data_IF_233005644067
#
_entry.id   IF_233005644067
#
_cell.length_a   1.000
_cell.length_b   1.000
_cell.length_c   1.000
_cell.angle_alpha   90.00
_cell.angle_beta   90.00
_cell.angle_gamma   90.00
#
_symmetry.space_group_name_H-M   'P 1'
#
loop_
_entity.id
_entity.type
_entity.pdbx_description
1 polymer ?
#
# COMPACT_ATOMS: atom_id res chain seq x y z
N UNK A 1 8.79 0.93 -11.79
CA UNK A 1 7.59 0.36 -10.59
C UNK A 1 8.27 1.10 -9.34
N UNK A 2 9.64 1.38 -9.05
CA UNK A 2 9.93 1.98 -7.93
C UNK A 2 10.37 3.33 -8.11
N UNK A 3 10.65 4.30 -8.92
CA UNK A 3 11.48 5.36 -9.09
C UNK A 3 10.87 6.37 -8.15
N UNK A 4 9.42 6.26 -8.52
CA UNK A 4 8.87 7.43 -7.98
C UNK A 4 8.10 7.64 -6.25
N UNK A 5 8.51 6.02 -5.86
CA UNK A 5 8.09 5.78 -4.04
C UNK A 5 8.89 6.78 -3.17
N UNK A 6 10.39 6.81 -3.47
CA UNK A 6 11.01 7.13 -2.78
C UNK A 6 10.58 8.85 -2.43
N UNK A 7 10.40 9.42 -3.58
CA UNK A 7 9.92 10.95 -3.71
C UNK A 7 8.64 11.29 -2.59
N UNK A 8 7.64 10.15 -2.93
CA UNK A 8 6.67 10.40 -2.49
C UNK A 8 6.42 10.30 -1.01
N UNK A 9 7.24 8.83 -0.23
CA UNK A 9 7.42 9.11 0.83
C UNK A 9 8.46 9.76 1.88
N UNK A 10 9.20 10.67 1.16
CA UNK A 10 9.94 11.45 1.90
C UNK A 10 9.11 12.71 1.75
N UNK A 11 7.86 13.20 0.86
CA UNK A 11 6.66 14.23 1.35
C UNK A 11 5.83 14.27 2.41
N UNK A 12 5.14 12.43 2.22
CA UNK A 12 3.86 12.19 2.23
C UNK A 12 3.72 11.67 4.36
N UNK A 13 4.88 11.09 4.15
CA UNK A 13 5.11 10.13 5.55
C UNK A 13 4.93 11.95 6.95
N UNK A 14 5.97 12.12 7.02
CA UNK A 14 6.01 13.78 7.39
C UNK A 14 4.39 14.18 8.01
N UNK A 15 3.77 14.33 6.78
CA UNK A 15 2.43 14.62 6.66
C UNK A 15 1.57 13.64 7.84
N UNK A 16 1.46 12.83 7.45
CA UNK A 16 1.04 11.41 8.06
C UNK A 16 1.58 11.41 9.51
N UNK A 17 2.54 11.00 9.99
CA UNK A 17 3.14 10.98 10.56
C UNK A 17 2.53 11.77 12.34
N UNK A 18 1.94 13.24 11.72
CA UNK A 18 1.68 13.79 13.42
C UNK A 18 0.05 13.07 13.79
N UNK A 19 -0.62 12.37 12.84
CA UNK A 19 -2.13 12.74 12.94
C UNK A 19 -2.35 10.76 12.97
N UNK A 20 -1.17 10.01 13.54
CA UNK A 20 -1.82 8.78 13.69
C UNK A 20 -0.89 8.31 14.67
N UNK A 21 -1.77 7.32 15.42
CA UNK A 21 -1.68 6.54 16.64
C UNK A 21 -0.51 6.01 16.88
N UNK A 22 0.18 5.49 15.90
CA UNK A 22 1.10 4.53 15.79
C UNK A 22 2.27 4.89 15.24
N UNK A 23 3.67 4.82 15.44
CA UNK A 23 4.89 5.65 14.89
C UNK A 23 4.90 4.72 13.42
N UNK A 24 5.01 5.49 12.40
CA UNK A 24 5.60 5.03 11.06
C UNK A 24 6.97 5.63 10.19
N UNK A 25 7.57 5.42 9.68
CA UNK A 25 9.00 5.27 8.83
C UNK A 25 8.83 6.69 8.73
N UNK A 26 10.16 7.34 9.61
CA UNK A 26 10.44 8.93 9.64
C UNK A 26 11.68 9.04 8.24
N UNK A 27 11.45 9.50 7.47
CA UNK A 27 12.44 9.98 6.42
C UNK A 27 13.53 10.15 7.26
N UNK A 28 14.57 10.44 7.63
CA UNK A 28 16.15 10.93 7.71
C UNK A 28 16.96 11.58 6.66
N UNK A 29 17.17 11.11 5.60
CA UNK A 29 17.69 11.47 4.47
C UNK A 29 16.96 11.14 3.30
N UNK A 30 17.55 12.06 1.79
CA UNK A 30 16.90 11.37 0.79
C UNK A 30 18.66 11.23 -0.04
N UNK A 31 18.93 10.45 -0.57
CA UNK A 31 20.48 10.27 -1.09
C UNK A 31 20.14 9.92 -2.94
N UNK A 32 20.98 10.39 -3.37
CA UNK A 32 21.18 10.69 -4.30
C UNK A 32 21.81 9.36 -5.49
N UNK A 33 21.88 9.24 -6.85
CA UNK A 33 22.55 8.01 -7.59
C UNK A 33 23.75 8.65 -7.70
N UNK A 34 24.58 7.84 -7.43
CA UNK A 34 26.03 7.18 -6.88
C UNK A 34 26.98 6.13 -7.31
N UNK A 35 28.01 6.09 -7.56
CA UNK A 35 28.59 4.83 -7.60
C UNK A 35 28.19 3.66 -8.50
N UNK A 36 27.54 3.93 -9.62
CA UNK A 36 26.93 3.29 -10.59
C UNK A 36 25.34 2.65 -10.26
N UNK A 37 25.32 3.11 -8.94
CA UNK A 37 23.59 3.04 -8.68
C UNK A 37 22.63 4.44 -9.19
N UNK A 38 21.81 3.42 -10.03
CA UNK A 38 21.16 4.69 -11.08
C UNK A 38 19.95 5.32 -9.76
N UNK A 39 19.57 5.10 -8.97
CA UNK A 39 18.32 5.28 -8.35
C UNK A 39 18.62 6.03 -7.06
N UNK A 40 17.22 6.75 -6.30
CA UNK A 40 17.76 7.89 -5.56
C UNK A 40 16.70 6.65 -4.11
N UNK A 41 17.31 6.89 -3.25
CA UNK A 41 17.27 6.26 -2.10
C UNK A 41 16.80 6.95 -0.67
N UNK A 42 16.34 6.07 0.30
CA UNK A 42 16.39 7.26 1.32
C UNK A 42 16.45 6.20 2.89
N UNK A 43 17.03 7.17 3.75
CA UNK A 43 17.26 6.52 5.67
C UNK A 43 16.28 6.98 6.16
N UNK A 44 15.55 5.51 6.80
CA UNK A 44 14.56 5.65 7.60
C UNK A 44 14.90 5.65 9.41
N UNK A 45 14.65 6.56 9.88
CA UNK A 45 14.53 6.28 11.52
C UNK A 45 14.17 5.07 11.70
N UNK A 46 15.23 4.09 12.64
CA UNK A 46 15.04 2.58 13.12
C UNK A 46 13.48 2.57 13.75
N UNK A 47 12.55 1.78 13.56
CA UNK A 47 11.39 1.67 14.71
C UNK A 47 11.74 0.11 15.32
N UNK A 48 12.06 0.45 16.62
CA UNK A 48 12.14 -0.45 17.52
C UNK A 48 10.77 -1.50 18.09
N UNK A 49 11.23 -2.68 17.73
CA UNK A 49 10.21 -3.55 17.80
C UNK A 49 10.22 -4.79 16.94
N UNK A 50 9.69 -6.11 16.86
CA UNK A 50 9.37 -6.95 16.12
C UNK A 50 8.41 -7.29 15.27
N UNK A 51 8.83 -7.57 13.87
CA UNK A 51 7.64 -7.75 13.00
C UNK A 51 6.43 -9.12 13.49
N UNK A 52 5.25 -8.31 13.50
CA UNK A 52 4.58 -9.32 13.76
C UNK A 52 3.92 -10.52 13.01
N UNK A 53 3.60 -11.49 14.22
CA UNK A 53 3.80 -13.01 13.07
C UNK A 53 2.52 -13.45 14.08
N UNK A 54 1.73 -14.57 13.10
CA UNK A 54 0.90 -15.04 13.89
C UNK A 54 1.09 -16.00 15.42
N UNK A 55 0.40 -16.16 16.42
CA UNK A 55 0.80 -17.11 17.63
C UNK A 55 2.13 -16.01 18.36
N UNK A 56 2.57 -15.16 17.92
CA UNK A 56 3.62 -13.89 18.93
C UNK A 56 3.14 -12.93 19.78
N UNK A 57 1.81 -12.16 18.85
CA UNK A 57 1.01 -11.76 19.87
C UNK A 57 0.61 -12.11 21.07
N UNK A 58 0.55 -11.41 22.45
CA UNK A 58 -0.05 -12.27 23.69
C UNK A 58 -1.82 -11.78 24.04
N UNK A 59 -1.31 -10.45 22.99
CA UNK A 59 -3.25 -10.11 23.50
C UNK A 59 -2.96 -9.69 22.03
N UNK A 60 -4.42 -10.46 21.00
CA UNK A 60 -4.95 -10.50 20.00
C UNK A 60 -5.83 -9.38 19.97
N UNK A 61 -6.77 -9.38 20.86
CA UNK A 61 -7.95 -8.57 20.57
C UNK A 61 -7.78 -7.11 21.03
N UNK A 62 -6.72 -6.71 21.89
CA UNK A 62 -5.77 -5.65 21.90
C UNK A 62 -4.88 -4.73 20.79
N UNK A 63 -4.22 -5.71 19.81
CA UNK A 63 -3.83 -5.62 18.28
C UNK A 63 -4.76 -5.14 17.89
N UNK A 64 -5.56 -5.96 17.47
CA UNK A 64 -6.87 -5.92 16.60
C UNK A 64 -7.30 -4.15 16.64
N UNK A 65 -7.51 -3.96 18.37
CA UNK A 65 -8.33 -2.59 18.76
C UNK A 65 -7.35 -1.56 18.38
N UNK A 66 -5.91 -1.56 18.45
CA UNK A 66 -5.07 -1.13 17.96
C UNK A 66 -4.57 -0.35 16.20
N UNK A 67 -5.12 -1.60 15.89
CA UNK A 67 -4.91 -1.40 13.95
C UNK A 67 -6.15 -0.53 13.70
N UNK A 68 -6.96 -1.26 14.35
CA UNK A 68 -8.51 -0.91 14.07
C UNK A 68 -8.33 0.84 14.06
N UNK A 69 -8.28 1.20 14.94
CA UNK A 69 -7.78 2.71 15.84
C UNK A 69 -6.50 3.79 14.27
N UNK A 70 -5.73 2.55 14.15
CA UNK A 70 -4.37 3.27 13.21
C UNK A 70 -5.47 3.56 12.16
N UNK A 71 -5.95 2.79 11.21
CA UNK A 71 -6.62 2.23 9.96
C UNK A 71 -7.80 3.60 10.04
N UNK A 72 -8.28 4.06 10.84
CA UNK A 72 -9.37 4.96 10.90
C UNK A 72 -9.10 6.13 11.19
N UNK A 73 -7.91 6.37 12.05
CA UNK A 73 -6.62 7.74 12.17
C UNK A 73 -6.42 7.96 10.77
N UNK A 74 -5.90 7.09 9.78
CA UNK A 74 -5.81 6.99 8.51
C UNK A 74 -6.35 7.50 7.75
N UNK A 75 -7.59 7.18 7.56
CA UNK A 75 -9.12 7.33 6.69
C UNK A 75 -9.22 8.66 7.25
N UNK A 76 -9.32 9.13 7.76
CA UNK A 76 -9.38 10.79 8.47
C UNK A 76 -8.55 11.63 8.18
N UNK A 77 -7.85 11.42 7.27
CA UNK A 77 -6.39 12.18 6.94
C UNK A 77 -6.92 12.94 5.71
N UNK A 78 -6.79 14.31 5.80
CA UNK A 78 -7.23 15.32 4.78
C UNK A 78 -6.12 14.51 3.43
N UNK A 79 -6.84 14.25 2.55
CA UNK A 79 -6.18 13.37 1.51
C UNK A 79 -6.24 14.69 -0.06
N UNK A 80 -6.83 15.90 -0.03
CA UNK A 80 -6.97 16.87 -0.72
C UNK A 80 -5.89 16.73 -1.54
N UNK A 81 -4.42 16.87 -1.20
CA UNK A 81 -3.07 17.45 -1.90
C UNK A 81 -2.57 16.50 -2.79
N UNK A 82 -3.18 14.62 -2.15
CA UNK A 82 -2.90 13.74 -2.37
C UNK A 82 -2.08 13.12 -4.04
N UNK A 83 -1.51 12.30 -4.20
CA UNK A 83 -1.49 11.88 -4.87
C UNK A 83 -2.43 11.04 -5.87
N UNK A 84 -3.24 11.74 -7.26
CA UNK A 84 -4.49 10.71 -7.79
C UNK A 84 -3.87 9.53 -7.97
N UNK A 85 -5.15 8.59 -8.26
CA UNK A 85 -4.19 6.89 -8.43
C UNK A 85 -3.45 7.04 -9.94
N UNK A 86 -2.75 6.19 -9.97
CA UNK A 86 -1.67 5.86 -10.83
C UNK A 86 -0.41 4.61 -10.64
N UNK A 87 0.46 4.90 -11.99
CA UNK A 87 1.33 3.64 -11.67
C UNK A 87 2.15 3.67 -10.59
N UNK A 88 2.18 4.79 -10.07
CA UNK A 88 3.21 5.04 -8.51
C UNK A 88 2.46 4.08 -7.60
N UNK A 89 1.21 3.64 -7.32
CA UNK A 89 0.31 3.14 -6.28
C UNK A 89 -0.18 1.50 -7.06
N UNK A 90 0.36 1.38 -8.55
CA UNK A 90 -0.42 -0.03 -9.09
C UNK A 90 -1.62 0.40 -9.46
N UNK A 91 -2.35 1.58 -10.04
CA UNK A 91 -3.51 1.99 -10.38
C UNK A 91 -4.82 2.04 -9.52
N UNK A 92 -4.52 1.54 -7.96
CA UNK A 92 -5.01 1.49 -6.98
C UNK A 92 -5.75 2.81 -6.76
N UNK A 93 -7.79 2.62 -6.94
CA UNK A 93 -8.53 3.76 -6.48
C UNK A 93 -8.72 4.33 -7.79
N UNK A 94 -8.35 3.70 -9.19
CA UNK A 94 -8.96 3.73 -10.21
C UNK A 94 -10.29 3.10 -10.93
N UNK A 95 -11.15 3.38 -11.51
CA UNK A 95 -12.07 2.25 -12.14
C UNK A 95 -11.76 0.96 -12.40
N UNK A 96 -12.79 0.05 -11.63
CA UNK A 96 -12.63 -1.51 -12.29
C UNK A 96 -12.11 -1.72 -13.66
N UNK A 97 -12.86 -1.36 -14.73
CA UNK A 97 -12.43 -1.53 -16.05
C UNK A 97 -11.62 -1.09 -16.78
N UNK A 98 -10.50 -0.22 -16.39
CA UNK A 98 -9.07 0.13 -16.56
C UNK A 98 -8.38 -1.19 -16.39
N UNK A 99 -8.81 -2.28 -15.19
CA UNK A 99 -8.71 -3.38 -15.29
C UNK A 99 -8.84 -4.71 -15.95
N UNK A 100 -9.88 -4.60 -16.47
CA UNK A 100 -10.75 -5.76 -16.97
C UNK A 100 -10.24 -6.53 -17.98
N UNK A 101 -9.01 -6.32 -19.02
CA UNK A 101 -8.74 -7.17 -20.00
C UNK A 101 -7.63 -7.87 -19.15
N UNK A 102 -6.76 -7.01 -18.36
CA UNK A 102 -5.71 -7.88 -17.41
C UNK A 102 -6.67 -9.04 -16.32
N UNK A 103 -7.36 -8.48 -15.96
CA UNK A 103 -8.29 -9.33 -15.25
C UNK A 103 -8.78 -11.14 -15.87
N UNK A 104 -9.66 -10.74 -16.79
CA UNK A 104 -9.79 -11.55 -17.82
C UNK A 104 -9.04 -12.44 -18.03
N UNK A 105 -7.23 -12.06 -18.48
CA UNK A 105 -6.55 -12.86 -19.48
C UNK A 105 -6.05 -13.51 -17.97
N UNK A 106 -5.54 -13.04 -16.78
CA UNK A 106 -5.36 -13.64 -15.72
C UNK A 106 -6.82 -15.39 -14.90
N UNK A 107 -7.88 -14.48 -15.55
CA UNK A 107 -9.01 -15.52 -15.18
C UNK A 107 -9.00 -16.87 -16.50
N UNK A 108 -8.46 -16.35 -17.53
CA UNK A 108 -8.44 -17.31 -18.55
C UNK A 108 -6.78 -18.00 -18.09
N UNK A 109 -5.83 -17.91 -17.83
CA UNK A 109 -4.55 -17.83 -17.44
C UNK A 109 -4.66 -19.18 -16.38
N UNK A 110 -5.50 -18.93 -15.27
CA UNK A 110 -5.54 -19.49 -14.02
C UNK A 110 -6.93 -21.26 -14.44
N UNK A 111 -7.17 -21.24 -15.75
CA UNK A 111 -7.55 -22.65 -15.59
C UNK A 111 -7.01 -23.63 -15.31
N UNK A 112 -8.08 -24.40 -14.59
CA UNK A 112 -8.15 -25.80 -13.83
C UNK A 112 -7.19 -25.55 -12.22
N UNK A 113 -6.93 -24.28 -11.96
CA UNK A 113 -6.73 -23.62 -10.44
C UNK A 113 -7.71 -22.85 -10.02
N UNK A 114 -8.44 -22.26 -10.75
CA UNK A 114 -9.57 -21.70 -9.67
C UNK A 114 -11.57 -22.02 -10.69
N UNK A 115 -12.09 -21.75 -9.90
CA UNK A 115 -13.24 -21.62 -10.75
C UNK A 115 -13.70 -20.05 -11.33
N UNK A 116 -13.05 -20.19 -12.61
CA UNK A 116 -13.51 -19.52 -13.88
C UNK A 116 -14.63 -19.11 -13.67
N UNK A 117 -15.59 -19.21 -13.88
CA UNK A 117 -17.37 -19.29 -13.97
C UNK A 117 -17.58 -18.45 -13.12
N UNK A 118 -17.21 -18.74 -11.58
CA UNK A 118 -17.98 -18.24 -10.14
C UNK A 118 -16.78 -16.84 -10.00
N UNK A 119 -15.93 -16.91 -10.44
CA UNK A 119 -14.37 -15.13 -10.40
C UNK A 119 -15.12 -14.61 -11.60
N UNK A 120 -15.51 -15.25 -12.70
CA UNK A 120 -16.00 -13.89 -14.19
C UNK A 120 -17.15 -13.31 -13.13
N UNK A 121 -18.23 -14.20 -12.64
CA UNK A 121 -19.42 -13.58 -12.69
C UNK A 121 -19.00 -12.04 -11.23
N UNK A 122 -18.40 -12.81 -10.44
CA UNK A 122 -17.99 -12.09 -9.27
C UNK A 122 -17.32 -10.67 -9.70
N UNK A 123 -16.40 -10.49 -10.98
CA UNK A 123 -15.84 -9.56 -11.39
C UNK A 123 -16.82 -9.46 -12.38
N UNK A 124 -18.03 -9.26 -13.04
CA UNK A 124 -18.98 -8.87 -13.86
C UNK A 124 -19.77 -7.90 -12.93
N UNK A 125 -19.84 -8.46 -11.44
CA UNK A 125 -20.66 -7.89 -10.71
C UNK A 125 -20.09 -6.82 -10.22
N UNK A 126 -18.84 -6.68 -10.31
CA UNK A 126 -17.80 -5.03 -9.43
C UNK A 126 -17.46 -4.62 -10.25
N UNK A 127 -18.26 -4.55 -12.18
CA UNK A 127 -18.12 -3.71 -12.96
C UNK A 127 -19.23 -2.82 -13.31
N UNK A 128 -20.37 -2.92 -12.81
CA UNK A 128 -21.42 -2.35 -12.49
C UNK A 128 -21.36 -1.18 -11.44
#
# INVERSE_FOLDING_TARGET
>A
WAVEQVAKEQRWLPVLAPNLPLAIPEPLALGEPALGYPWQWSVYRWLDGDTVAPGRLDDMQHAATELANFIAALQRIDATDGPPPGAHNSNRGEPLTVRDAGTRQAIAALEGIIDRVAVTAAWEDGLN
#
